data_IF_284511620083
#
_entry.id   IF_284511620083
#
_cell.length_a   1.000
_cell.length_b   1.000
_cell.length_c   1.000
_cell.angle_alpha   90.00
_cell.angle_beta   90.00
_cell.angle_gamma   90.00
#
_symmetry.space_group_name_H-M   'P 1'
#
loop_
_entity.id
_entity.type
_entity.pdbx_description
1 polymer ?
#
# COMPACT_ATOMS: atom_id res chain seq x y z
N UNK A 1 2.54 19.54 6.09
CA UNK A 1 3.64 20.24 5.68
C UNK A 1 3.76 20.85 4.60
N UNK A 2 3.02 21.46 4.02
CA UNK A 2 3.11 22.27 2.72
C UNK A 2 3.59 23.91 3.10
N UNK A 3 4.34 24.35 2.72
CA UNK A 3 5.05 25.53 3.23
C UNK A 3 3.74 26.75 2.88
N UNK A 4 3.62 27.97 3.30
CA UNK A 4 2.73 28.53 3.78
C UNK A 4 1.14 28.55 3.38
N UNK A 5 0.49 27.21 2.86
CA UNK A 5 -0.78 27.08 2.66
C UNK A 5 -1.23 25.95 3.70
N UNK A 6 0.12 24.90 4.06
CA UNK A 6 -0.18 23.68 4.79
C UNK A 6 -1.55 23.96 5.68
N UNK A 7 -1.11 24.74 6.98
CA UNK A 7 -2.26 24.82 8.25
C UNK A 7 -3.83 25.18 7.59
N UNK A 8 -4.13 26.03 6.53
CA UNK A 8 -5.68 26.64 5.81
C UNK A 8 -5.75 25.50 5.17
N UNK A 9 -4.81 24.47 4.62
CA UNK A 9 -5.83 23.57 4.07
C UNK A 9 -5.92 21.96 5.06
N UNK A 10 -5.39 22.22 5.84
CA UNK A 10 -5.48 21.15 7.22
C UNK A 10 -6.92 21.16 8.09
N UNK A 11 -6.99 22.68 8.08
CA UNK A 11 -8.03 23.26 8.90
C UNK A 11 -9.67 23.14 7.88
N UNK A 12 -9.49 23.14 6.86
CA UNK A 12 -10.33 23.06 5.00
C UNK A 12 -10.70 21.81 5.20
N UNK A 13 -9.68 20.73 5.45
CA UNK A 13 -10.01 19.46 5.09
C UNK A 13 -10.96 19.04 6.95
N UNK A 14 -10.37 19.27 7.96
CA UNK A 14 -11.32 19.13 9.14
C UNK A 14 -12.16 20.06 9.18
N UNK A 15 -12.37 21.03 8.42
CA UNK A 15 -14.01 21.74 8.89
C UNK A 15 -13.86 22.70 9.75
N UNK A 16 -13.02 22.56 10.71
CA UNK A 16 -12.65 23.00 12.02
C UNK A 16 -10.94 23.32 12.27
N UNK A 17 -10.97 23.54 13.56
CA UNK A 17 -9.28 23.66 14.05
C UNK A 17 -9.03 22.42 14.69
N UNK A 18 -9.73 21.32 14.44
CA UNK A 18 -9.33 19.93 15.08
C UNK A 18 -10.17 18.98 14.69
N UNK A 19 -9.57 17.64 14.20
CA UNK A 19 -10.66 16.59 13.94
C UNK A 19 -12.10 16.27 15.13
N UNK A 20 -13.36 16.45 14.36
CA UNK A 20 -14.25 16.74 15.19
C UNK A 20 -15.51 15.99 14.19
N UNK A 21 -16.69 16.73 14.58
CA UNK A 21 -18.24 15.48 14.17
C UNK A 21 -18.41 15.63 12.28
N UNK A 22 -17.87 17.28 11.87
CA UNK A 22 -17.61 18.14 10.91
C UNK A 22 -16.57 16.89 9.51
N UNK A 23 -15.40 16.66 10.56
CA UNK A 23 -13.97 15.91 9.55
C UNK A 23 -15.23 14.08 9.89
N UNK A 24 -15.70 13.65 10.69
CA UNK A 24 -16.45 12.44 10.48
C UNK A 24 -17.58 12.22 9.61
N UNK A 25 -18.32 13.19 9.34
CA UNK A 25 -19.60 13.27 8.65
C UNK A 25 -18.91 13.65 7.00
N UNK A 26 -17.80 14.04 7.02
CA UNK A 26 -17.12 14.36 5.33
C UNK A 26 -16.32 13.22 5.08
N UNK A 27 -15.57 12.44 6.14
CA UNK A 27 -15.38 11.28 5.72
C UNK A 27 -15.71 10.19 5.88
N UNK A 28 -17.18 9.89 6.30
CA UNK A 28 -17.97 8.67 5.52
C UNK A 28 -18.39 9.30 4.33
N UNK A 29 -18.67 10.49 4.09
CA UNK A 29 -19.18 10.73 2.25
C UNK A 29 -18.00 10.51 1.58
N UNK A 30 -16.85 10.52 2.05
CA UNK A 30 -15.47 10.37 1.36
C UNK A 30 -15.38 8.34 0.75
N UNK A 31 -15.35 8.61 1.76
CA UNK A 31 -15.12 6.45 2.16
C UNK A 31 -16.43 5.82 1.45
N UNK A 32 -17.75 6.72 1.49
CA UNK A 32 -18.82 5.96 0.37
C UNK A 32 -18.76 6.68 -0.77
N UNK A 33 -18.17 7.53 -1.26
CA UNK A 33 -18.34 8.08 -2.71
C UNK A 33 -16.82 7.19 -3.24
N UNK A 34 -15.50 7.05 -2.65
CA UNK A 34 -14.31 6.68 -2.96
C UNK A 34 -14.60 5.00 -3.34
N UNK A 35 -15.19 4.52 -3.15
CA UNK A 35 -15.16 3.11 -3.84
C UNK A 35 -15.71 3.06 -5.25
N UNK A 36 -17.00 3.71 -5.37
CA UNK A 36 -17.03 3.89 -6.82
C UNK A 36 -16.50 4.57 -7.73
N UNK A 37 -16.08 5.72 -7.44
CA UNK A 37 -14.40 6.41 -8.00
C UNK A 37 -13.53 5.15 -8.68
N UNK A 38 -13.21 4.22 -7.62
CA UNK A 38 -12.14 3.07 -7.78
C UNK A 38 -12.68 1.96 -9.00
N UNK A 39 -14.47 1.79 -8.56
CA UNK A 39 -14.89 0.91 -9.76
C UNK A 39 -15.08 1.37 -10.91
N UNK A 40 -15.12 2.93 -11.05
CA UNK A 40 -14.83 3.35 -12.31
C UNK A 40 -13.45 3.46 -13.52
N UNK A 41 -12.32 3.60 -12.37
CA UNK A 41 -11.32 3.64 -12.71
C UNK A 41 -10.52 2.39 -12.46
N UNK A 42 -11.04 0.88 -12.39
CA UNK A 42 -11.01 -0.45 -12.57
C UNK A 42 -11.48 -0.91 -14.36
N UNK A 43 -12.45 -0.02 -14.46
CA UNK A 43 -13.34 -0.11 -16.04
C UNK A 43 -12.18 0.07 -16.84
N UNK A 44 -11.62 1.62 -16.87
CA UNK A 44 -10.72 2.30 -17.25
C UNK A 44 -9.39 1.70 -17.59
N UNK A 45 -9.00 0.53 -16.07
CA UNK A 45 -7.81 -0.11 -16.08
C UNK A 45 -8.15 -1.41 -17.33
N UNK A 46 -9.22 -2.35 -16.87
CA UNK A 46 -9.47 -2.93 -17.97
C UNK A 46 -9.43 -2.80 -19.17
N UNK A 47 -10.38 -1.63 -19.75
CA UNK A 47 -10.51 -1.03 -21.40
C UNK A 47 -8.53 -0.81 -21.91
N UNK A 48 -7.68 -0.57 -21.06
CA UNK A 48 -6.32 -0.38 -21.40
C UNK A 48 -5.72 -1.76 -21.68
N UNK A 49 -6.06 -2.65 -20.55
CA UNK A 49 -5.77 -4.33 -20.64
C UNK A 49 -5.99 -4.76 -21.63
N UNK A 50 -7.69 -4.59 -22.08
CA UNK A 50 -8.07 -5.38 -23.35
C UNK A 50 -7.18 -4.94 -24.77
N UNK A 51 -7.21 -3.78 -24.69
CA UNK A 51 -6.46 -3.49 -26.08
C UNK A 51 -5.22 -3.60 -26.61
N UNK A 52 -4.32 -4.18 -25.52
CA UNK A 52 -2.74 -5.47 -25.54
C UNK A 52 -3.29 -6.66 -25.28
N UNK A 53 -4.19 -6.90 -24.26
CA UNK A 53 -3.99 -8.45 -23.64
C UNK A 53 -3.04 -8.29 -22.51
N UNK A 54 -3.29 -9.53 -21.71
CA UNK A 54 -2.08 -9.58 -20.63
C UNK A 54 -0.57 -10.54 -21.27
N UNK A 55 -0.25 -9.84 -20.07
CA UNK A 55 1.19 -10.21 -20.21
C UNK A 55 1.42 -11.52 -19.61
N UNK A 56 2.86 -12.18 -20.11
CA UNK A 56 2.82 -13.74 -19.56
C UNK A 56 4.18 -14.30 -18.61
N UNK A 57 4.56 -15.48 -18.01
CA UNK A 57 5.59 -15.35 -17.06
C UNK A 57 6.82 -14.62 -18.07
N UNK A 58 7.20 -15.08 -19.36
CA UNK A 58 8.23 -15.33 -20.23
C UNK A 58 8.47 -13.87 -20.87
N UNK A 59 7.55 -13.13 -20.41
CA UNK A 59 7.58 -11.81 -21.32
C UNK A 59 7.31 -11.92 -23.18
N UNK A 60 7.57 -12.80 -23.60
CA UNK A 60 7.30 -12.82 -24.84
C UNK A 60 6.23 -12.68 -25.23
N UNK A 61 5.82 -12.28 -26.85
CA UNK A 61 4.41 -11.97 -26.94
C UNK A 61 4.00 -13.87 -27.57
N UNK A 62 2.64 -13.79 -26.78
CA UNK A 62 1.88 -15.31 -26.36
C UNK A 62 0.69 -15.34 -27.78
N UNK A 63 0.51 -14.27 -28.59
CA UNK A 63 -0.23 -14.60 -29.99
C UNK A 63 -0.51 -16.02 -30.49
N UNK A 64 0.80 -16.43 -30.38
CA UNK A 64 0.91 -18.04 -31.27
C UNK A 64 0.15 -18.81 -30.30
N UNK A 65 -0.19 -18.89 -28.77
CA UNK A 65 -0.42 -19.90 -28.62
C UNK A 65 -1.33 -19.07 -27.19
N UNK A 66 -2.84 -18.37 -27.71
CA UNK A 66 -3.83 -18.09 -26.84
C UNK A 66 -4.81 -19.08 -26.54
N UNK A 67 -5.42 -18.78 -25.75
CA UNK A 67 -6.82 -19.93 -24.84
C UNK A 67 -7.68 -18.88 -25.11
N UNK A 68 -9.13 -19.57 -25.07
CA UNK A 68 -10.20 -18.84 -24.79
C UNK A 68 -10.19 -18.61 -22.93
N UNK A 69 -10.87 -17.19 -22.74
CA UNK A 69 -10.86 -17.23 -21.28
C UNK A 69 -11.13 -18.10 -20.12
N UNK A 70 -12.79 -18.66 -21.27
CA UNK A 70 -13.96 -19.32 -20.65
C UNK A 70 -13.30 -21.03 -21.12
N UNK A 71 -13.29 -22.22 -20.70
CA UNK A 71 -13.56 -22.27 -19.41
C UNK A 71 -11.93 -22.48 -18.96
N UNK A 72 -11.00 -22.23 -19.09
CA UNK A 72 -9.50 -22.17 -18.72
C UNK A 72 -9.56 -21.35 -16.99
N UNK A 73 -9.40 -19.89 -17.90
CA UNK A 73 -9.38 -19.27 -16.51
C UNK A 73 -10.62 -18.80 -15.76
N UNK A 74 -11.80 -18.81 -16.24
CA UNK A 74 -13.32 -18.65 -15.61
C UNK A 74 -12.82 -20.24 -14.15
N UNK A 75 -12.69 -21.31 -14.64
CA UNK A 75 -12.54 -22.42 -13.42
C UNK A 75 -11.26 -21.80 -12.38
N UNK A 76 -9.77 -21.64 -12.67
CA UNK A 76 -8.83 -21.19 -12.23
C UNK A 76 -8.95 -19.54 -11.33
N UNK A 77 -10.24 -19.17 -11.79
CA UNK A 77 -10.32 -17.25 -10.97
C UNK A 77 -11.71 -18.05 -9.89
N UNK A 78 -12.43 -19.10 -10.10
CA UNK A 78 -13.08 -19.94 -9.26
C UNK A 78 -12.18 -20.44 -7.91
N UNK A 79 -11.53 -20.89 -8.56
CA UNK A 79 -10.88 -22.09 -7.34
C UNK A 79 -10.02 -20.47 -6.14
N UNK A 80 -9.23 -19.65 -6.82
CA UNK A 80 -9.01 -18.15 -6.37
C UNK A 80 -9.79 -17.70 -5.54
N UNK A 81 -11.16 -17.85 -5.99
CA UNK A 81 -12.56 -17.15 -4.98
C UNK A 81 -12.61 -17.97 -3.80
N UNK A 82 -12.90 -19.61 -3.96
CA UNK A 82 -12.92 -20.23 -2.75
C UNK A 82 -11.66 -19.87 -2.20
N UNK A 83 -10.44 -20.09 -2.46
CA UNK A 83 -9.48 -19.88 -1.82
C UNK A 83 -9.42 -18.72 -0.96
N UNK A 84 -10.00 -17.48 -1.56
CA UNK A 84 -9.51 -16.50 -0.93
C UNK A 84 -11.13 -16.10 -0.12
N UNK A 85 -12.18 -16.74 0.21
CA UNK A 85 -13.04 -16.83 0.83
C UNK A 85 -12.72 -17.60 2.20
N UNK A 86 -12.11 -18.44 1.56
CA UNK A 86 -11.83 -20.02 2.91
C UNK A 86 -10.95 -19.03 3.61
N UNK A 87 -10.13 -18.48 3.09
CA UNK A 87 -9.00 -17.74 4.32
C UNK A 87 -9.79 -16.38 5.12
N UNK A 88 -10.51 -15.86 4.48
CA UNK A 88 -11.55 -14.33 4.85
C UNK A 88 -12.47 -15.12 6.03
N UNK A 89 -13.54 -16.13 5.58
CA UNK A 89 -13.88 -16.96 6.62
C UNK A 89 -13.32 -17.60 7.62
N UNK A 90 -11.94 -17.79 7.57
CA UNK A 90 -11.02 -18.43 8.79
C UNK A 90 -11.04 -17.27 10.03
N UNK A 91 -9.94 -16.08 9.47
CA UNK A 91 -10.11 -14.79 9.47
C UNK A 91 -11.06 -14.36 10.48
N UNK A 92 -12.41 -14.09 10.19
CA UNK A 92 -13.32 -13.38 10.66
C UNK A 92 -14.39 -14.59 11.48
N UNK A 93 -14.63 -15.52 11.19
CA UNK A 93 -14.97 -16.89 12.17
C UNK A 93 -13.95 -17.07 13.45
N UNK A 94 -12.91 -17.20 13.52
CA UNK A 94 -11.84 -17.88 14.18
C UNK A 94 -10.91 -16.28 14.88
N UNK A 95 -10.51 -15.95 14.28
CA UNK A 95 -9.77 -14.69 14.79
C UNK A 95 -10.20 -13.42 14.57
N UNK A 96 -11.03 -12.52 14.48
CA UNK A 96 -12.01 -11.56 13.81
C UNK A 96 -11.07 -10.34 14.18
N UNK A 97 -10.33 -10.06 15.52
CA UNK A 97 -9.37 -9.29 15.92
C UNK A 97 -8.15 -9.44 15.37
N UNK A 98 -7.67 -10.16 14.79
CA UNK A 98 -6.29 -10.58 15.03
C UNK A 98 -5.54 -9.52 14.12
N UNK A 99 -5.83 -8.98 12.86
CA UNK A 99 -5.31 -7.79 12.69
C UNK A 99 -5.76 -6.28 12.87
N UNK A 100 -6.64 -5.94 13.61
CA UNK A 100 -6.80 -5.31 14.62
C UNK A 100 -6.37 -4.48 15.52
N UNK A 101 -6.11 -3.62 15.79
CA UNK A 101 -5.65 -2.68 17.35
C UNK A 101 -6.70 -2.85 18.48
N UNK A 102 -6.18 -3.08 19.82
CA UNK A 102 -7.62 -3.18 20.96
C UNK A 102 -7.69 -1.49 20.94
N UNK A 103 -6.71 -0.29 21.08
CA UNK A 103 -7.41 0.57 21.13
C UNK A 103 -8.52 1.28 20.46
N UNK A 104 -8.62 0.77 19.42
CA UNK A 104 -9.70 1.33 18.15
C UNK A 104 -11.22 1.03 19.80
N UNK A 105 -11.09 -0.07 20.41
CA UNK A 105 -11.87 -0.42 20.84
C UNK A 105 -12.19 0.23 22.17
N UNK A 106 -11.44 1.26 22.35
CA UNK A 106 -11.93 3.13 23.29
C UNK A 106 -12.04 3.83 22.12
N UNK A 107 -13.77 4.60 23.13
CA UNK A 107 -14.10 5.61 22.40
C UNK A 107 -12.91 6.56 22.31
N UNK A 108 -12.69 7.18 21.22
CA UNK A 108 -12.04 8.17 21.16
C UNK A 108 -11.99 9.45 21.69
N UNK A 109 -10.57 9.61 22.78
CA UNK A 109 -10.54 10.91 23.53
C UNK A 109 -9.56 11.66 23.40
N UNK A 110 -9.50 13.04 22.86
CA UNK A 110 -9.27 14.18 22.12
C UNK A 110 -7.96 14.36 23.31
N UNK A 111 -8.15 14.22 24.76
CA UNK A 111 -7.48 14.46 25.63
C UNK A 111 -6.10 13.76 26.04
N UNK A 112 -6.29 12.64 25.60
CA UNK A 112 -5.33 11.31 25.63
C UNK A 112 -4.96 11.02 24.44
N UNK A 113 -3.76 10.89 24.31
CA UNK A 113 -2.90 9.53 22.87
C UNK A 113 -2.76 8.24 23.55
N UNK A 114 -2.93 7.30 23.32
CA UNK A 114 -2.07 5.87 23.14
C UNK A 114 -0.77 6.17 23.60
N UNK A 115 0.34 5.04 23.95
CA UNK A 115 1.34 5.37 24.33
C UNK A 115 2.47 5.03 22.95
N UNK A 116 1.41 4.03 22.11
CA UNK A 116 2.30 3.49 20.95
C UNK A 116 0.78 3.33 19.82
N UNK A 117 0.99 4.91 19.82
CA UNK A 117 0.07 5.15 18.13
C UNK A 117 0.55 4.61 17.08
N UNK A 118 -0.37 3.99 16.04
CA UNK A 118 0.47 3.65 14.67
C UNK A 118 -0.84 3.05 13.76
N UNK A 119 -0.63 3.28 12.44
CA UNK A 119 -1.57 3.08 11.50
C UNK A 119 -1.68 1.06 11.41
N UNK A 120 -3.03 1.04 10.81
CA UNK A 120 -3.22 -0.29 10.44
C UNK A 120 -2.25 -0.86 9.72
N UNK A 121 -1.94 -2.37 9.68
CA UNK A 121 -0.47 -2.86 9.03
C UNK A 121 -0.31 -2.48 7.79
N UNK A 122 -1.29 -2.45 6.84
CA UNK A 122 -1.14 -2.43 5.23
C UNK A 122 -0.83 -1.07 4.85
N UNK A 123 -0.26 -0.11 6.31
CA UNK A 123 0.28 1.24 6.04
C UNK A 123 1.61 1.53 6.50
N UNK A 124 2.06 -0.18 7.54
CA UNK A 124 3.33 0.15 8.39
C UNK A 124 4.68 0.90 7.94
N UNK A 125 4.85 0.00 6.29
CA UNK A 125 5.87 0.38 5.58
C UNK A 125 6.13 1.75 5.43
N UNK A 126 4.86 2.49 5.50
CA UNK A 126 5.31 3.55 4.49
C UNK A 126 5.55 5.00 6.09
N UNK A 127 4.63 4.53 6.69
CA UNK A 127 4.79 4.83 8.23
C UNK A 127 6.24 4.79 8.68
N UNK A 128 7.07 3.94 8.85
CA UNK A 128 8.53 3.31 9.04
C UNK A 128 8.99 4.56 8.28
N UNK A 129 9.10 4.40 7.23
CA UNK A 129 9.51 5.65 6.11
C UNK A 129 9.23 6.64 6.39
N UNK A 130 8.15 7.20 7.01
CA UNK A 130 8.00 9.13 7.65
C UNK A 130 8.93 9.47 8.64
N UNK A 131 8.66 8.17 9.35
CA UNK A 131 9.51 8.31 11.14
C UNK A 131 11.13 8.22 10.65
N UNK A 132 11.64 7.86 9.50
CA UNK A 132 12.90 7.41 9.93
C UNK A 132 13.90 8.58 9.17
N UNK A 133 13.01 9.74 8.47
CA UNK A 133 13.78 10.99 8.09
C UNK A 133 12.89 12.30 9.50
N UNK A 134 14.05 12.20 10.25
CA UNK A 134 14.43 13.92 11.27
C UNK A 134 13.81 15.01 10.60
N UNK A 135 12.73 15.18 9.76
CA UNK A 135 12.58 16.37 9.20
C UNK A 135 10.87 16.48 8.63
N UNK A 136 10.34 17.19 9.36
CA UNK A 136 8.72 17.21 9.07
C UNK A 136 8.15 17.28 7.90
N UNK A 137 8.74 17.86 6.72
CA UNK A 137 8.42 18.08 5.11
C UNK A 137 9.09 16.84 4.78
N UNK A 138 10.70 16.48 5.22
CA UNK A 138 11.42 15.87 4.60
C UNK A 138 10.43 14.09 4.53
N UNK A 139 10.09 14.31 5.19
CA UNK A 139 9.54 12.38 5.91
C UNK A 139 8.17 12.50 5.37
N UNK A 140 7.11 13.66 5.24
CA UNK A 140 5.70 13.90 4.23
C UNK A 140 6.47 13.38 3.08
N UNK A 141 7.55 14.21 2.33
CA UNK A 141 7.68 13.75 0.75
C UNK A 141 8.08 12.55 0.81
N UNK A 142 9.09 12.22 1.38
CA UNK A 142 9.00 10.04 1.75
C UNK A 142 8.59 9.27 1.77
N UNK A 143 7.39 9.81 2.68
CA UNK A 143 5.89 9.12 2.71
C UNK A 143 4.86 9.18 1.12
N UNK A 144 5.15 10.52 0.53
CA UNK A 144 4.13 10.34 -0.50
C UNK A 144 5.51 9.83 -2.27
N UNK A 145 6.72 9.89 -2.23
CA UNK A 145 7.46 9.41 -2.53
C UNK A 145 7.42 7.99 -2.94
N UNK A 146 7.19 7.20 -1.78
CA UNK A 146 7.37 5.53 -1.49
C UNK A 146 6.15 4.87 -2.08
N UNK A 147 5.50 5.98 -2.32
CA UNK A 147 4.20 5.52 -3.47
C UNK A 147 3.96 5.78 -5.19
N UNK A 148 5.25 6.89 -5.02
CA UNK A 148 4.73 7.74 -6.35
C UNK A 148 6.41 7.05 -6.90
N UNK A 149 6.89 6.35 -6.60
CA UNK A 149 8.34 5.79 -7.29
C UNK A 149 7.59 4.74 -8.00
N UNK A 150 6.64 4.00 -7.81
CA UNK A 150 5.83 3.23 -9.00
C UNK A 150 5.61 3.83 -10.62
N UNK A 151 5.60 5.02 -10.29
CA UNK A 151 4.82 5.49 -11.83
C UNK A 151 6.49 5.82 -12.60
N UNK A 152 7.29 5.88 -11.31
CA UNK A 152 9.14 5.99 -12.65
C UNK A 152 8.99 4.72 -12.78
N UNK A 153 8.56 3.30 -12.50
CA UNK A 153 9.21 1.96 -13.01
C UNK A 153 9.15 1.82 -14.62
N UNK A 154 8.37 2.16 -15.32
CA UNK A 154 8.64 2.01 -16.45
C UNK A 154 9.60 2.90 -17.57
N UNK A 155 9.96 4.01 -16.90
CA UNK A 155 10.99 4.77 -17.12
C UNK A 155 12.40 4.56 -16.77
N UNK A 156 12.54 3.99 -15.61
CA UNK A 156 13.39 2.88 -15.02
C UNK A 156 14.40 1.90 -15.36
N UNK A 157 13.54 1.17 -16.46
CA UNK A 157 13.59 0.02 -16.91
C UNK A 157 14.82 -0.11 -18.14
N UNK A 158 16.10 -0.69 -17.59
CA UNK A 158 17.11 -0.56 -18.75
C UNK A 158 17.17 -1.74 -18.79
N UNK A 159 16.74 -3.07 -19.10
CA UNK A 159 16.80 -4.50 -19.30
C UNK A 159 16.22 -4.59 -20.85
N UNK A 160 16.54 -5.62 -21.52
CA UNK A 160 16.30 -5.98 -23.11
C UNK A 160 14.90 -6.90 -22.89
N UNK A 161 14.95 -7.61 -21.68
CA UNK A 161 14.01 -8.50 -21.24
C UNK A 161 13.00 -8.08 -20.42
N UNK A 162 11.94 -8.41 -20.91
CA UNK A 162 9.97 -7.46 -20.12
C UNK A 162 10.51 -8.23 -19.19
N UNK A 163 10.14 -9.45 -18.90
CA UNK A 163 10.57 -9.98 -17.44
C UNK A 163 11.23 -10.49 -16.67
N UNK A 164 11.40 -10.83 -15.51
CA UNK A 164 12.29 -11.15 -14.30
C UNK A 164 12.81 -12.88 -14.45
N UNK A 165 11.47 -13.62 -15.04
CA UNK A 165 12.06 -15.18 -15.16
C UNK A 165 13.27 -15.35 -15.22
N UNK A 166 14.04 -14.41 -16.41
CA UNK A 166 15.48 -14.87 -17.00
C UNK A 166 16.70 -14.13 -16.88
N UNK A 167 16.61 -13.24 -15.44
CA UNK A 167 17.32 -12.52 -15.09
C UNK A 167 17.92 -12.55 -13.11
N UNK A 168 18.35 -13.91 -13.04
CA UNK A 168 18.75 -14.02 -11.76
C UNK A 168 18.95 -12.75 -10.68
N UNK A 169 20.17 -12.05 -11.47
CA UNK A 169 20.33 -10.72 -9.91
C UNK A 169 19.03 -9.85 -10.12
N UNK A 170 17.81 -9.71 -10.96
CA UNK A 170 17.27 -8.77 -10.78
C UNK A 170 16.11 -9.69 -10.30
N UNK A 171 15.99 -11.02 -10.29
CA UNK A 171 14.69 -11.79 -9.15
C UNK A 171 15.82 -11.38 -7.57
N UNK A 172 17.05 -11.81 -7.90
CA UNK A 172 17.85 -11.57 -6.57
C UNK A 172 17.00 -10.15 -5.78
N UNK A 173 17.48 -9.27 -6.42
CA UNK A 173 17.66 -7.72 -6.19
C UNK A 173 15.62 -7.66 -5.71
N UNK A 174 14.48 -7.99 -6.58
CA UNK A 174 13.09 -7.90 -6.37
C UNK A 174 12.91 -8.83 -4.92
N UNK A 175 13.40 -10.20 -4.59
CA UNK A 175 13.34 -10.64 -3.32
C UNK A 175 14.35 -9.88 -2.23
N UNK A 176 15.18 -9.55 -2.52
CA UNK A 176 15.41 -8.37 -1.41
C UNK A 176 14.54 -6.82 -1.07
N UNK A 177 14.04 -6.84 -2.45
CA UNK A 177 13.16 -5.86 -1.75
C UNK A 177 11.77 -5.75 -1.31
N UNK A 178 11.22 -7.30 -1.60
CA UNK A 178 10.40 -7.60 -0.62
C UNK A 178 10.50 -7.45 0.70
N UNK A 179 11.50 -8.77 1.06
CA UNK A 179 12.15 -8.66 2.17
C UNK A 179 12.47 -7.77 2.70
N UNK A 180 12.73 -6.84 2.71
CA UNK A 180 12.77 -4.87 2.92
C UNK A 180 11.41 -4.49 3.14
N UNK A 181 11.01 -4.27 2.31
CA UNK A 181 9.48 -3.68 2.68
C UNK A 181 8.39 -5.05 3.73
N UNK A 182 8.71 -6.17 4.03
CA UNK A 182 8.39 -6.70 5.31
C UNK A 182 9.22 -6.29 6.75
N UNK A 183 10.24 -6.09 6.50
CA UNK A 183 11.34 -5.15 7.46
C UNK A 183 10.54 -3.86 8.02
N UNK A 184 10.48 -3.36 6.80
CA UNK A 184 9.74 -1.75 7.15
C UNK A 184 8.55 -1.76 7.83
N UNK A 185 7.68 -3.03 7.54
CA UNK A 185 6.10 -3.00 8.09
C UNK A 185 6.73 -3.92 9.47
N UNK A 186 7.46 -3.94 9.64
CA UNK A 186 7.71 -4.75 10.82
C UNK A 186 7.93 -3.72 12.06
N UNK A 187 9.18 -2.98 11.58
CA UNK A 187 9.94 -1.41 11.80
C UNK A 187 8.73 -0.79 12.14
N UNK A 188 7.95 -0.26 11.66
CA UNK A 188 6.74 0.86 11.47
C UNK A 188 6.02 0.10 12.31
N UNK A 189 5.35 -1.12 13.64
CA UNK A 189 4.68 -1.28 14.20
C UNK A 189 5.81 -1.18 15.87
N UNK A 190 7.19 -0.60 15.48
CA UNK A 190 8.10 -0.83 16.94
C UNK A 190 8.03 0.68 17.01
N UNK A 191 8.50 0.76 18.51
CA UNK A 191 8.67 2.32 19.35
C UNK A 191 10.00 2.81 18.86
N UNK A 192 9.81 3.98 18.57
CA UNK A 192 10.80 5.00 18.02
C UNK A 192 12.01 5.02 19.13
N UNK A 193 12.66 3.98 19.01
CA UNK A 193 14.20 3.89 20.19
C UNK A 193 15.37 2.54 19.52
N UNK A 194 16.34 2.54 19.99
CA UNK A 194 17.26 1.71 19.28
C UNK A 194 16.98 0.52 19.53
N UNK A 195 17.75 -0.40 18.87
CA UNK A 195 18.23 -0.36 17.83
C UNK A 195 17.08 -0.42 16.12
N UNK A 196 15.68 -0.18 16.74
CA UNK A 196 14.78 0.40 15.35
C UNK A 196 14.97 1.94 14.74
N UNK A 197 15.37 2.56 15.15
CA UNK A 197 15.63 3.99 14.30
C UNK A 197 16.66 3.39 13.05
N UNK A 198 18.02 3.28 13.58
CA UNK A 198 18.85 2.57 12.52
C UNK A 198 18.26 1.98 11.34
N UNK A 199 17.92 0.83 11.99
CA UNK A 199 17.27 -0.34 10.94
C UNK A 199 15.78 0.23 10.13
N UNK A 200 15.25 1.28 10.49
CA UNK A 200 14.40 2.04 9.56
C UNK A 200 14.96 2.57 9.00
N UNK A 201 15.98 3.84 9.37
CA UNK A 201 16.41 4.78 8.13
C UNK A 201 17.56 3.65 7.20
N UNK A 202 18.30 2.60 7.55
CA UNK A 202 18.27 1.95 6.71
C UNK A 202 18.03 0.87 5.29
N UNK A 203 16.45 0.89 6.08
CA UNK A 203 15.68 0.03 5.25
C UNK A 203 14.80 1.13 4.56
N UNK A 204 14.63 2.11 4.98
CA UNK A 204 14.37 2.94 4.14
C UNK A 204 14.90 3.67 2.58
N UNK A 205 16.71 3.69 3.08
CA UNK A 205 17.52 3.91 2.03
C UNK A 205 17.72 3.03 0.75
N UNK A 206 17.68 1.73 1.45
CA UNK A 206 17.57 0.43 0.85
C UNK A 206 16.20 0.17 -0.36
N UNK A 207 15.28 1.15 -0.01
CA UNK A 207 13.86 1.17 -0.36
C UNK A 207 13.77 1.74 -1.71
N UNK A 208 14.39 3.36 -1.89
CA UNK A 208 15.13 4.01 -2.82
C UNK A 208 15.89 3.84 -3.87
N UNK A 209 17.44 3.04 -3.12
CA UNK A 209 18.10 2.69 -3.96
C UNK A 209 17.86 1.74 -5.28
#
# INVERSE_FOLDING_TARGET
AIPYIGNTLVQWIWGGFSVDNATLTRFFTFHFLLPFTIMGLTLVHLLFLHETGSNNPTGLNSNIDKIPFHPYFSYKDLLGIILMLALLLTLTLFSPNLLGDPDNFTPANPLSTPPHIKPEWYFLFAYAILRSIPNKLGGVLALLLSILVLFLMPTLHTSKQRTTQFRPLTQTLFWCLIANLLVLTWIGGQPVENPFITIGQVASILHFS
#
